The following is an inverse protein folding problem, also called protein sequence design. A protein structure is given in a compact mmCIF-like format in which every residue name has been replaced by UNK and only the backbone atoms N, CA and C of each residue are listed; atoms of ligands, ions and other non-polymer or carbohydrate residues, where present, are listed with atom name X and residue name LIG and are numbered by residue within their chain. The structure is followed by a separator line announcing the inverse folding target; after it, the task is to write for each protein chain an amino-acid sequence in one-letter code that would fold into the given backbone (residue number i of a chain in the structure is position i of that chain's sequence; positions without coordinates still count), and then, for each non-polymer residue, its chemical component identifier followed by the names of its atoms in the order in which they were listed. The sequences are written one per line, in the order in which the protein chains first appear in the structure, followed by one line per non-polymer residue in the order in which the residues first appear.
data_IF_793078876956
#
_entry.id   IF_793078876956
#
_cell.length_a   1.000
_cell.length_b   1.000
_cell.length_c   1.000
_cell.angle_alpha   90.00
_cell.angle_beta   90.00
_cell.angle_gamma   90.00
#
_symmetry.space_group_name_H-M   'P 1'
#
loop_
_entity.id
_entity.type
_entity.pdbx_description
1 polymer ?
#
# COMPACT_ATOMS: atom_id res chain seq x y z
N UNK A 1 -7.20 -7.13 3.09
CA UNK A 1 -5.63 -8.17 2.27
C UNK A 1 -5.62 -9.14 2.29
N UNK A 2 -4.77 -9.17 0.48
CA UNK A 2 -5.00 -10.60 -0.36
C UNK A 2 -2.89 -10.60 -0.40
N UNK A 3 -2.77 -12.03 -0.34
CA UNK A 3 -1.27 -12.69 -0.73
C UNK A 3 -2.14 -12.65 -2.64
N UNK A 4 -1.88 -12.23 -3.37
CA UNK A 4 -2.02 -12.45 -4.87
C UNK A 4 -1.15 -12.08 -5.55
N UNK A 5 -0.58 -13.46 -6.01
CA UNK A 5 0.47 -13.49 -7.53
C UNK A 5 -0.30 -13.85 -8.39
N UNK A 6 -0.40 -13.07 -9.56
CA UNK A 6 -0.82 -13.17 -10.91
C UNK A 6 -0.31 -14.36 -11.54
N UNK A 7 0.52 -15.56 -10.84
CA UNK A 7 1.22 -16.69 -10.90
C UNK A 7 0.42 -18.09 -10.41
N UNK A 8 -0.38 -17.76 -9.54
CA UNK A 8 -0.21 -18.47 -8.06
C UNK A 8 -1.02 -20.07 -8.26
N UNK A 9 -0.80 -20.43 -9.24
CA UNK A 9 -2.41 -21.54 -9.36
C UNK A 9 -3.38 -21.65 -9.86
N UNK A 10 -3.95 -22.08 -9.81
CA UNK A 10 -5.13 -22.15 -10.56
C UNK A 10 -6.39 -21.47 -9.38
N UNK A 11 -6.35 -23.12 -8.68
CA UNK A 11 -7.17 -23.03 -7.39
C UNK A 11 -7.23 -21.72 -6.70
N UNK A 12 -6.32 -21.49 -6.00
CA UNK A 12 -5.39 -20.62 -5.22
C UNK A 12 -6.06 -19.03 -5.59
N UNK A 13 -5.75 -19.07 -6.80
CA UNK A 13 -6.16 -17.83 -7.50
C UNK A 13 -7.92 -17.54 -7.58
N UNK A 14 -8.57 -18.81 -8.01
CA UNK A 14 -9.46 -18.09 -8.04
C UNK A 14 -10.36 -18.40 -6.97
N UNK A 15 -9.78 -19.00 -5.61
CA UNK A 15 -10.54 -19.01 -4.00
C UNK A 15 -10.02 -17.15 -3.69
N UNK A 16 -8.94 -16.77 -3.99
CA UNK A 16 -8.70 -15.45 -3.21
C UNK A 16 -9.17 -14.37 -4.76
N UNK A 17 -9.75 -14.73 -5.49
CA UNK A 17 -10.80 -13.59 -6.35
C UNK A 17 -11.86 -13.67 -6.03
N UNK A 18 -12.29 -15.11 -6.11
CA UNK A 18 -14.14 -15.20 -5.78
C UNK A 18 -14.23 -14.01 -4.16
N UNK A 19 -13.47 -14.69 -2.89
CA UNK A 19 -13.07 -13.87 -1.65
C UNK A 19 -13.20 -12.50 -2.04
N UNK A 20 -12.51 -11.93 -2.58
CA UNK A 20 -12.36 -10.35 -2.50
C UNK A 20 -13.80 -9.89 -3.38
N UNK A 21 -14.23 -10.68 -4.28
CA UNK A 21 -15.36 -10.38 -4.61
C UNK A 21 -16.86 -10.20 -4.19
N UNK A 22 -16.52 -11.07 -3.08
CA UNK A 22 -17.42 -11.28 -1.87
C UNK A 22 -17.29 -10.21 -0.91
N UNK A 23 -16.15 -9.87 -0.43
CA UNK A 23 -16.19 -8.63 0.20
C UNK A 23 -16.61 -7.09 -0.17
N UNK A 24 -15.98 -7.19 -1.50
CA UNK A 24 -16.44 -6.17 -2.43
C UNK A 24 -17.90 -5.64 -2.38
N UNK A 25 -18.93 -7.05 -2.87
CA UNK A 25 -20.08 -6.86 -2.78
C UNK A 25 -20.57 -6.44 -1.25
N UNK A 26 -19.98 -6.91 -0.52
CA UNK A 26 -20.50 -6.88 0.80
C UNK A 26 -20.40 -5.53 1.46
N UNK A 27 -19.17 -5.01 0.75
CA UNK A 27 -19.32 -3.29 1.03
C UNK A 27 -19.79 -2.19 0.08
N UNK A 28 -20.58 -2.74 -1.07
CA UNK A 28 -21.53 -1.81 -1.68
C UNK A 28 -23.07 -1.80 -0.95
N UNK A 29 -23.24 -3.35 -0.66
CA UNK A 29 -24.66 -3.77 -0.13
C UNK A 29 -25.06 -2.56 1.18
N UNK A 30 -23.73 -2.59 1.53
CA UNK A 30 -23.59 -1.74 3.25
C UNK A 30 -23.12 -0.80 3.19
N UNK A 31 -22.77 0.08 2.15
CA UNK A 31 -22.28 1.54 2.33
C UNK A 31 -20.55 1.53 2.92
N UNK A 32 -20.13 0.70 2.78
CA UNK A 32 -18.84 0.87 3.76
C UNK A 32 -17.65 0.74 2.23
N UNK A 33 -16.74 2.02 2.39
CA UNK A 33 -16.13 2.36 2.03
C UNK A 33 -14.53 0.84 1.88
N UNK A 34 -14.25 0.22 0.73
CA UNK A 34 -13.71 -1.07 0.79
C UNK A 34 -11.69 -0.36 0.57
N UNK A 35 -10.77 -0.46 1.06
CA UNK A 35 -9.73 -0.66 1.10
C UNK A 35 -8.72 -1.86 1.06
N UNK A 36 -8.79 -1.77 -0.78
CA UNK A 36 -7.85 -3.55 -0.74
C UNK A 36 -6.21 -3.31 -0.88
N UNK A 37 -5.70 -3.58 0.00
CA UNK A 37 -4.33 -4.40 0.34
C UNK A 37 -3.88 -5.90 -0.46
N UNK A 38 -2.88 -5.23 -1.62
CA UNK A 38 -2.31 -6.61 -2.07
C UNK A 38 -1.29 -6.37 -1.96
N UNK A 39 -0.28 -7.90 -1.63
CA UNK A 39 0.87 -8.06 -1.09
C UNK A 39 1.26 -9.04 -2.42
N UNK A 40 2.23 -9.40 -2.93
CA UNK A 40 3.16 -10.38 -3.72
C UNK A 40 3.55 -11.49 -2.52
N UNK A 41 2.73 -12.62 -2.83
CA UNK A 41 3.23 -13.75 -1.49
C UNK A 41 5.38 -13.60 -1.03
N UNK A 42 5.28 -14.41 -0.10
CA UNK A 42 7.53 -14.44 0.29
C UNK A 42 7.38 -15.67 -0.80
N UNK A 43 8.60 -15.29 -1.00
CA UNK A 43 9.10 -16.85 -1.90
C UNK A 43 8.85 -16.81 -3.24
N UNK A 44 7.70 -15.80 -3.88
CA UNK A 44 7.63 -15.31 -5.52
C UNK A 44 8.55 -14.79 -5.97
N UNK A 45 8.75 -14.62 -7.40
CA UNK A 45 8.68 -13.13 -8.20
C UNK A 45 8.23 -12.12 -7.68
N UNK A 46 8.96 -11.41 -7.81
CA UNK A 46 8.76 -9.73 -7.32
C UNK A 46 8.89 -8.57 -8.06
N UNK A 47 7.77 -8.52 -8.87
CA UNK A 47 7.96 -6.60 -9.57
C UNK A 47 6.89 -6.55 -10.14
N UNK A 48 7.34 -4.71 -10.09
CA UNK A 48 6.27 -3.47 -10.62
C UNK A 48 5.03 -4.31 -11.52
N UNK A 49 5.02 -4.72 -12.49
CA UNK A 49 4.52 -5.08 -13.78
C UNK A 49 2.90 -6.27 -13.08
N UNK A 50 4.02 -7.30 -11.83
CA UNK A 50 3.09 -8.27 -11.04
C UNK A 50 2.10 -7.39 -10.34
N UNK A 51 2.38 -6.21 -9.90
CA UNK A 51 1.31 -5.51 -9.13
C UNK A 51 0.37 -4.91 -9.99
N UNK A 52 0.79 -4.38 -11.15
CA UNK A 52 -0.22 -3.82 -12.42
C UNK A 52 -0.86 -5.01 -13.11
N UNK A 53 -0.52 -6.17 -13.13
CA UNK A 53 -1.21 -7.26 -13.39
C UNK A 53 -2.49 -7.46 -12.49
N UNK A 54 -2.21 -8.01 -11.07
CA UNK A 54 -3.17 -8.18 -10.10
C UNK A 54 -4.06 -7.17 -10.05
N UNK A 55 -3.82 -5.84 -10.18
CA UNK A 55 -4.70 -4.90 -10.09
C UNK A 55 -5.62 -4.45 -11.26
N UNK A 56 -5.30 -4.98 -12.13
CA UNK A 56 -5.96 -5.18 -13.81
C UNK A 56 -6.47 -6.35 -13.42
N UNK A 57 -6.63 -7.36 -13.27
CA UNK A 57 -7.67 -8.73 -12.76
C UNK A 57 -8.71 -8.22 -11.90
N UNK A 58 -8.22 -7.81 -11.09
CA UNK A 58 -9.36 -7.28 -10.07
C UNK A 58 -10.62 -6.43 -10.58
N UNK A 59 -9.87 -5.62 -11.67
CA UNK A 59 -10.95 -4.46 -12.53
C UNK A 59 -11.46 -5.42 -13.35
N UNK A 60 -10.85 -6.18 -13.85
CA UNK A 60 -11.41 -7.28 -14.84
C UNK A 60 -12.52 -8.10 -14.41
N UNK A 61 -12.43 -8.23 -12.79
CA UNK A 61 -13.57 -8.96 -12.10
C UNK A 61 -14.76 -8.28 -11.79
N UNK A 62 -14.46 -6.77 -11.88
CA UNK A 62 -15.34 -5.87 -11.58
C UNK A 62 -15.68 -5.15 -9.91
N UNK A 63 -14.22 -5.94 -8.95
CA UNK A 63 -13.59 -5.40 -8.66
C UNK A 63 -13.26 -3.31 -8.36
N UNK A 64 -14.10 -3.08 -8.08
CA UNK A 64 -13.50 -1.32 -7.91
C UNK A 64 -13.43 -0.79 -6.94
N UNK A 65 -12.18 -1.21 -5.93
CA UNK A 65 -12.29 -0.54 -4.39
C UNK A 65 -11.98 0.76 -4.19
N UNK A 66 -12.71 1.68 -3.29
CA UNK A 66 -12.36 3.01 -2.97
C UNK A 66 -10.99 3.11 -3.26
N UNK A 67 -10.09 2.32 -2.44
CA UNK A 67 -8.51 3.10 -2.13
C UNK A 67 -8.43 1.58 -2.42
N UNK A 68 -6.63 1.57 -2.61
CA UNK A 68 -5.70 0.74 -2.84
C UNK A 68 -4.62 1.07 -2.04
N UNK A 69 -4.02 -0.11 -1.24
CA UNK A 69 -2.53 -0.12 -0.30
C UNK A 69 -1.79 -0.98 -0.77
N UNK A 70 -0.92 -0.49 -1.62
CA UNK A 70 0.16 -0.70 -2.16
C UNK A 70 1.84 -0.35 -1.58
N UNK A 71 2.42 -1.68 -1.95
CA UNK A 71 3.76 -0.93 -1.77
C UNK A 71 4.76 -0.01 -2.59
N UNK A 72 5.72 0.46 -2.83
CA UNK A 72 6.41 1.33 -3.40
C UNK A 72 6.26 0.54 -4.43
N UNK A 73 6.12 1.81 -5.69
CA UNK A 73 6.55 1.15 -7.01
C UNK A 73 7.44 2.60 -7.68
N UNK A 74 8.35 2.12 -8.75
CA UNK A 74 9.27 2.65 -8.95
C UNK A 74 8.16 4.11 -10.05
N UNK A 75 8.69 5.26 -10.37
CA UNK A 75 8.34 6.25 -11.01
C UNK A 75 7.46 5.71 -12.05
N UNK A 76 7.63 5.13 -13.30
CA UNK A 76 7.21 5.01 -14.39
C UNK A 76 6.08 4.24 -14.17
N UNK A 77 6.18 3.17 -13.39
CA UNK A 77 4.89 2.22 -12.42
C UNK A 77 3.67 2.80 -11.86
N UNK A 78 4.31 4.11 -11.46
CA UNK A 78 3.08 4.84 -10.31
C UNK A 78 2.69 5.39 -11.63
N UNK A 79 3.09 5.97 -12.98
CA UNK A 79 2.23 6.56 -14.16
C UNK A 79 1.50 5.87 -15.11
N UNK A 80 2.13 4.23 -14.90
CA UNK A 80 1.01 2.54 -15.82
C UNK A 80 -0.06 2.51 -14.80
N UNK A 81 -0.04 2.74 -13.20
CA UNK A 81 -0.99 2.56 -12.80
C UNK A 81 -1.98 3.72 -12.36
N UNK A 82 -1.68 4.91 -12.32
CA UNK A 82 -2.90 6.21 -12.21
C UNK A 82 -3.88 5.86 -13.73
N UNK A 83 -2.95 5.91 -14.87
CA UNK A 83 -3.41 5.43 -16.01
C UNK A 83 -4.57 4.43 -16.18
N UNK A 84 -4.07 3.05 -15.72
CA UNK A 84 -4.81 1.85 -15.58
C UNK A 84 -6.36 2.51 -14.56
N UNK A 85 -5.95 2.35 -13.64
CA UNK A 85 -6.82 3.31 -12.65
C UNK A 85 -8.11 3.85 -13.11
N UNK A 86 -7.34 5.14 -13.75
CA UNK A 86 -8.18 6.19 -14.39
C UNK A 86 -9.25 5.82 -15.59
N UNK A 87 -8.48 4.71 -16.57
CA UNK A 87 -9.38 4.37 -17.50
C UNK A 87 -10.84 3.22 -16.75
N UNK A 88 -10.34 2.50 -16.10
CA UNK A 88 -11.04 1.35 -15.00
C UNK A 88 -12.08 1.89 -14.63
N UNK A 89 -11.83 3.23 -13.29
CA UNK A 89 -12.29 3.70 -11.84
C UNK A 89 -12.07 4.66 -12.00
N UNK A 90 -13.47 6.15 -12.54
CA UNK A 90 -13.56 7.29 -12.06
C UNK A 90 -13.64 7.14 -10.82
N UNK A 91 -14.39 6.49 -9.64
CA UNK A 91 -14.87 6.87 -8.33
C UNK A 91 -13.70 6.65 -7.38
N UNK A 92 -12.24 5.61 -7.55
CA UNK A 92 -11.21 5.15 -6.80
C UNK A 92 -10.60 6.65 -6.37
N UNK A 93 -10.80 6.48 -4.79
CA UNK A 93 -10.03 7.86 -3.65
C UNK A 93 -8.72 8.01 -4.03
N UNK A 94 -8.04 6.93 -4.16
CA UNK A 94 -6.24 6.86 -4.27
C UNK A 94 -5.83 5.64 -3.89
N UNK A 95 -4.36 6.29 -3.60
CA UNK A 95 -3.42 4.69 -3.35
C UNK A 95 -2.86 5.24 -1.64
N UNK A 96 -2.62 4.55 -0.63
CA UNK A 96 -2.01 4.65 0.26
C UNK A 96 -0.69 3.64 0.00
N UNK A 97 0.66 4.03 0.22
CA UNK A 97 1.82 3.49 0.69
C UNK A 97 1.50 2.78 1.90
N UNK A 98 2.07 1.11 1.37
CA UNK A 98 2.45 0.47 3.18
C UNK A 98 3.91 0.24 2.84
N UNK A 99 4.47 -0.33 4.05
CA UNK A 99 5.50 -0.39 4.42
C UNK A 99 6.07 -1.89 4.33
N UNK A 100 5.58 -2.71 4.18
CA UNK A 100 6.12 -3.94 4.42
C UNK A 100 7.46 -4.39 5.52
N UNK A 101 7.54 -3.15 7.00
CA UNK A 101 9.29 -3.63 7.49
C UNK A 101 10.15 -2.68 6.86
N UNK A 102 9.73 -2.14 5.63
CA UNK A 102 10.96 -1.03 4.98
C UNK A 102 11.53 -0.07 6.01
N UNK A 103 12.51 0.07 5.79
CA UNK A 103 13.52 0.65 6.40
C UNK A 103 13.02 2.35 5.61
N UNK A 104 12.80 3.27 7.20
CA UNK A 104 12.96 5.14 6.78
C UNK A 104 13.26 5.05 5.39
N UNK A 105 14.79 5.03 5.65
CA UNK A 105 15.18 5.32 3.52
C UNK A 105 14.71 4.47 2.17
N UNK A 106 14.30 3.12 2.16
CA UNK A 106 13.34 2.52 1.37
C UNK A 106 11.99 3.18 1.79
N UNK A 107 11.31 3.95 2.39
CA UNK A 107 10.28 4.71 2.41
C UNK A 107 10.47 6.21 1.87
N UNK A 108 11.51 6.81 2.15
CA UNK A 108 11.51 8.12 1.48
C UNK A 108 11.99 7.86 -0.03
N UNK A 109 12.36 6.62 -0.48
CA UNK A 109 12.92 6.63 -2.00
C UNK A 109 11.77 6.19 -2.61
N UNK A 110 10.72 5.70 -1.74
CA UNK A 110 9.31 5.01 -2.22
C UNK A 110 8.17 6.43 -2.34
N UNK A 111 8.25 6.97 -1.24
CA UNK A 111 7.86 8.30 -1.47
C UNK A 111 8.47 9.56 -2.82
N UNK A 112 9.19 9.56 -2.76
CA UNK A 112 10.05 10.11 -4.33
C UNK A 112 9.42 9.86 -5.85
N UNK A 113 9.50 8.52 -5.10
CA UNK A 113 8.71 7.83 -6.96
C UNK A 113 7.70 7.81 -7.03
N UNK A 114 6.78 7.85 -5.97
CA UNK A 114 5.30 8.16 -5.98
C UNK A 114 5.21 9.71 -5.99
N UNK A 115 5.86 10.64 -6.11
CA UNK A 115 5.72 11.84 -5.76
C UNK A 115 4.81 12.44 -6.59
N UNK A 116 5.12 12.10 -7.79
CA UNK A 116 4.21 12.77 -9.27
C UNK A 116 2.52 11.68 -9.70
N UNK A 117 2.67 10.58 -8.62
CA UNK A 117 1.20 10.04 -8.99
C UNK A 117 0.10 10.76 -8.68
N UNK A 118 -0.67 11.12 -9.39
CA UNK A 118 -2.13 11.84 -9.02
C UNK A 118 -2.97 11.21 -7.90
N UNK A 119 -2.65 9.66 -7.91
CA UNK A 119 -3.92 8.51 -6.83
C UNK A 119 -2.94 8.83 -5.98
N UNK A 120 -1.81 8.69 -5.20
CA UNK A 120 -0.88 8.41 -4.33
C UNK A 120 -0.87 9.58 -2.94
N UNK A 121 -2.05 9.61 -2.13
CA UNK A 121 -2.60 10.70 -1.37
C UNK A 121 -2.07 10.79 -0.10
N UNK A 122 -0.90 9.12 0.14
CA UNK A 122 -0.45 9.21 1.67
C UNK A 122 0.38 7.36 2.15
N UNK A 123 0.27 7.46 3.48
CA UNK A 123 0.89 6.14 3.22
C UNK A 123 0.33 5.37 4.82
N UNK A 124 0.49 4.18 5.14
CA UNK A 124 -0.59 3.42 5.95
C UNK A 124 0.59 2.45 6.24
N UNK A 125 1.61 2.89 7.49
CA UNK A 125 2.88 2.04 7.64
C UNK A 125 2.46 1.56 9.37
N UNK A 126 3.26 0.74 10.01
CA UNK A 126 3.05 0.17 11.03
C UNK A 126 4.04 -0.31 11.64
N UNK A 127 4.74 -1.40 11.47
CA UNK A 127 6.16 -1.71 12.01
C UNK A 127 7.20 -1.26 11.71
N UNK A 128 7.39 -0.33 10.79
CA UNK A 128 8.14 0.34 10.91
C UNK A 128 8.34 2.12 12.00
N UNK A 129 7.08 2.54 12.65
CA UNK A 129 6.98 3.21 13.31
C UNK A 129 6.86 2.28 15.18
N UNK A 130 6.57 1.46 15.33
CA UNK A 130 6.79 0.93 16.55
C UNK A 130 7.26 -0.55 16.91
N UNK A 131 8.12 -1.19 15.62
CA UNK A 131 8.57 -2.44 15.77
C UNK A 131 9.60 -2.57 16.45
N UNK A 132 10.95 -1.45 16.46
CA UNK A 132 11.87 -1.23 17.54
C UNK A 132 11.40 -1.02 18.62
N UNK A 133 10.98 0.13 19.15
CA UNK A 133 10.75 0.56 20.29
C UNK A 133 10.21 -0.53 21.15
N UNK A 134 8.91 -1.09 20.28
CA UNK A 134 7.65 -2.09 21.20
C UNK A 134 8.95 -3.28 21.81
N UNK A 135 9.68 -3.66 20.86
CA UNK A 135 10.76 -4.81 20.88
C UNK A 135 11.87 -4.38 22.47
N UNK A 136 12.43 -3.19 22.44
CA UNK A 136 12.97 -2.89 23.28
C UNK A 136 12.18 -2.54 24.82
N UNK A 137 10.77 -2.17 24.69
CA UNK A 137 9.78 -1.95 25.54
C UNK A 137 9.29 -3.47 26.58
N UNK A 138 9.14 -4.35 25.17
CA UNK A 138 8.93 -5.94 26.19
C UNK A 138 10.25 -6.31 26.54
N UNK A 139 11.42 -5.99 26.37
CA UNK A 139 12.82 -6.37 26.90
C UNK A 139 13.14 -5.74 27.97
N UNK A 140 12.42 -4.89 28.65
CA UNK A 140 12.60 -3.74 29.78
C UNK A 140 13.38 -3.42 29.63
N UNK A 141 13.97 -2.73 28.16
CA UNK A 141 14.96 -1.73 27.80
C UNK A 141 14.96 -0.22 27.86
N UNK A 142 13.29 -0.12 27.47
CA UNK A 142 13.01 1.25 28.23
C UNK A 142 11.62 1.14 28.71
N UNK A 143 11.15 2.51 29.04
CA UNK A 143 10.08 2.40 29.77
C UNK A 143 9.10 3.18 28.81
N UNK A 144 7.33 2.69 29.26
CA UNK A 144 6.42 3.41 28.91
C UNK A 144 6.69 4.90 28.32
N UNK A 145 6.89 5.89 28.88
CA UNK A 145 7.55 7.32 27.87
C UNK A 145 8.60 7.30 27.11
N UNK A 146 9.46 6.44 26.92
CA UNK A 146 10.52 6.23 25.88
C UNK A 146 9.66 5.24 25.20
N UNK A 147 8.76 4.80 25.36
CA UNK A 147 8.28 3.51 24.23
C UNK A 147 7.22 5.01 23.03
N UNK A 148 7.03 5.51 23.86
CA UNK A 148 5.98 6.23 23.43
C UNK A 148 5.97 7.78 22.47
N UNK A 149 7.20 8.60 23.49
CA UNK A 149 8.13 9.32 22.62
C UNK A 149 9.01 8.83 20.99
N UNK A 150 9.59 7.91 21.37
CA UNK A 150 10.06 6.67 20.37
C UNK A 150 9.27 6.67 18.94
N UNK A 151 8.08 5.84 18.97
CA UNK A 151 7.42 5.95 18.37
C UNK A 151 6.43 7.67 17.34
N UNK A 152 5.85 8.30 18.21
CA UNK A 152 6.17 9.42 18.43
C UNK A 152 7.05 10.50 17.22
N UNK A 153 8.43 10.02 17.48
CA UNK A 153 9.63 10.69 16.97
C UNK A 153 9.85 10.23 15.50
N UNK A 154 9.14 8.52 15.53
CA UNK A 154 9.33 8.21 13.96
C UNK A 154 8.58 8.35 13.42
N UNK A 155 6.94 8.72 13.99
CA UNK A 155 5.63 9.11 13.11
C UNK A 155 6.32 9.97 12.40
N UNK A 156 6.76 11.24 13.26
CA UNK A 156 6.81 12.62 12.94
C UNK A 156 8.12 13.02 11.77
N UNK A 157 9.05 11.58 11.46
CA UNK A 157 9.87 11.76 10.59
C UNK A 157 9.46 11.75 9.30
N UNK A 158 8.63 10.69 9.04
CA UNK A 158 8.02 10.07 8.33
C UNK A 158 6.84 10.90 7.53
N UNK A 159 6.22 11.78 8.33
CA UNK A 159 5.37 12.77 8.07
C UNK A 159 6.70 13.82 7.17
N UNK A 160 7.65 13.78 7.76
CA UNK A 160 8.59 15.43 6.90
C UNK A 160 9.09 14.44 5.85
N UNK A 161 9.15 13.29 5.75
CA UNK A 161 10.11 12.91 4.42
C UNK A 161 8.84 12.76 3.41
N UNK A 162 7.46 12.17 3.90
CA UNK A 162 6.16 12.39 3.19
C UNK A 162 6.01 13.89 2.62
N UNK A 163 6.48 15.03 3.45
CA UNK A 163 6.36 16.41 3.09
C UNK A 163 7.41 16.70 1.79
N UNK A 164 8.16 16.10 2.30
CA UNK A 164 9.34 16.50 1.58
C UNK A 164 9.80 15.86 -0.14
N UNK A 165 9.25 14.77 -0.13
CA UNK A 165 8.82 14.43 -1.47
C UNK A 165 8.56 15.23 -2.71
N UNK A 166 9.72 15.51 -3.41
CA UNK A 166 9.59 16.46 -4.51
C UNK A 166 8.31 16.34 -5.53
N UNK A 167 7.54 17.31 -5.70
CA UNK A 167 6.37 17.72 -6.04
C UNK A 167 7.06 18.97 -6.73
N UNK A 168 8.09 19.08 -7.70
CA UNK A 168 8.36 20.29 -8.59
C UNK A 168 7.05 20.72 -8.85
N UNK A 169 6.68 22.10 -8.86
CA UNK A 169 6.03 23.01 -9.87
C UNK A 169 5.46 22.54 -11.04
N UNK A 170 5.01 22.45 -11.63
CA UNK A 170 4.36 22.42 -13.37
C UNK A 170 4.58 23.85 -13.57
N UNK A 171 5.66 24.13 -14.49
CA UNK A 171 6.16 25.50 -15.38
C UNK A 171 5.70 25.58 -15.85
#
# INVERSE_FOLDING_TARGET
LVFCHPEDEAGLRLEQETMVQEVYRACCDSGHELLLEVILPVGMPRSDALYLRAIQRFYNLGVKPDWWKLPPLSRHSWQALDELIHERDSHCRGVVLLGLDASEAELASGFADAAHSRLVKGFAVGRTLFGAPSRAWLAGQIDDEQLVGQIKDNYLRLVDLWRQRQVSPSH
#
